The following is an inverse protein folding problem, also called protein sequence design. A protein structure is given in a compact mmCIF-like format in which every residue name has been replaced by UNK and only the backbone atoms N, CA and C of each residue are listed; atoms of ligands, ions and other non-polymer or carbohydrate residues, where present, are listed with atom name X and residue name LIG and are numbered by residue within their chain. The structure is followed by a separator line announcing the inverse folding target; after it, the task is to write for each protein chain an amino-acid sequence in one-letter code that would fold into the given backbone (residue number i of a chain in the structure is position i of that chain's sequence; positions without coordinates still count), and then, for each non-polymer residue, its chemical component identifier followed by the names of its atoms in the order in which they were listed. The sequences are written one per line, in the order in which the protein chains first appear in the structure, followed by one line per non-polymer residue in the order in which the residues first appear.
data_IF_259784640951
#
_entry.id   IF_259784640951
#
_cell.length_a   1.000
_cell.length_b   1.000
_cell.length_c   1.000
_cell.angle_alpha   90.00
_cell.angle_beta   90.00
_cell.angle_gamma   90.00
#
_symmetry.space_group_name_H-M   'P 1'
#
loop_
_entity.id
_entity.type
_entity.pdbx_description
1 polymer ?
#
# COMPACT_ATOMS: atom_id res chain seq x y z
N UNK A 1 20.45 3.20 -3.28
CA UNK A 1 19.56 3.84 -1.82
C UNK A 1 18.76 2.03 -1.85
N UNK A 2 18.47 2.47 0.03
CA UNK A 2 18.33 0.92 0.39
C UNK A 2 16.22 0.90 0.34
N UNK A 3 15.88 1.52 -0.08
CA UNK A 3 14.30 0.92 0.03
C UNK A 3 13.37 2.53 -0.46
N UNK A 4 12.59 2.50 -1.55
CA UNK A 4 11.41 3.35 -2.40
C UNK A 4 10.16 3.03 -1.65
N UNK A 5 9.18 3.56 -1.31
CA UNK A 5 7.79 3.36 -0.79
C UNK A 5 6.94 4.75 -2.04
N UNK A 6 6.16 4.18 -3.13
CA UNK A 6 5.50 4.06 -3.94
C UNK A 6 3.45 4.49 -3.38
N UNK A 7 2.94 4.75 -3.53
CA UNK A 7 1.57 4.98 -2.87
C UNK A 7 0.53 5.40 -4.23
N UNK A 8 -0.65 5.01 -3.88
CA UNK A 8 -1.96 5.30 -5.13
C UNK A 8 -2.03 4.44 -6.35
N UNK A 9 -2.26 4.94 -7.31
CA UNK A 9 -2.54 4.56 -8.91
C UNK A 9 -1.56 4.81 -9.95
N UNK A 10 -0.36 4.85 -9.08
CA UNK A 10 0.40 5.28 -10.49
C UNK A 10 1.02 4.37 -11.86
N UNK A 11 1.05 5.02 -12.80
CA UNK A 11 2.05 4.54 -13.74
C UNK A 11 2.68 3.69 -13.78
N UNK A 12 2.33 2.53 -14.75
CA UNK A 12 3.59 1.20 -14.75
C UNK A 12 5.10 2.32 -15.03
N UNK A 13 5.18 2.98 -15.88
CA UNK A 13 6.45 3.72 -16.33
C UNK A 13 7.19 4.18 -15.02
N UNK A 14 6.39 4.49 -14.09
CA UNK A 14 6.05 5.13 -12.76
C UNK A 14 6.88 3.99 -12.10
N UNK A 15 6.38 3.15 -11.91
CA UNK A 15 6.70 1.37 -10.83
C UNK A 15 8.12 1.20 -11.33
N UNK A 16 8.33 1.23 -12.81
CA UNK A 16 9.52 0.61 -13.38
C UNK A 16 10.72 1.56 -12.81
N UNK A 17 10.84 2.89 -13.34
CA UNK A 17 11.36 3.76 -12.77
C UNK A 17 12.02 3.81 -11.12
N UNK A 18 10.82 3.53 -10.16
CA UNK A 18 11.35 3.50 -9.03
C UNK A 18 12.03 1.97 -9.02
N UNK A 19 11.89 0.86 -9.23
CA UNK A 19 12.53 -0.52 -8.95
C UNK A 19 14.22 -0.18 -9.93
N UNK A 20 13.82 0.62 -10.63
CA UNK A 20 15.37 0.83 -11.32
C UNK A 20 16.33 1.70 -10.24
N UNK A 21 15.64 2.67 -9.79
CA UNK A 21 16.55 3.60 -8.68
C UNK A 21 16.78 3.10 -7.04
N UNK A 22 15.97 1.87 -6.64
CA UNK A 22 15.94 0.92 -5.34
C UNK A 22 16.46 -0.19 -5.44
N UNK A 23 16.97 -0.76 -4.35
CA UNK A 23 16.78 -2.21 -4.07
C UNK A 23 15.52 -3.22 -3.64
N UNK A 24 14.76 -2.12 -3.47
CA UNK A 24 13.35 -2.82 -2.80
C UNK A 24 12.62 -1.72 -3.15
N UNK A 25 11.22 -2.18 -3.55
CA UNK A 25 9.82 -1.00 -3.52
C UNK A 25 8.19 -1.57 -3.35
N UNK A 26 8.03 -0.87 -2.37
CA UNK A 26 6.93 -1.37 -1.97
C UNK A 26 5.64 -0.06 -2.44
N UNK A 27 4.71 -0.75 -3.09
CA UNK A 27 4.09 0.10 -3.62
C UNK A 27 2.52 -0.17 -2.67
N UNK A 28 2.10 1.14 -1.69
CA UNK A 28 0.61 0.63 -1.13
C UNK A 28 -0.49 0.92 -1.96
N UNK A 29 -1.07 0.27 -2.76
CA UNK A 29 -1.82 0.61 -3.75
C UNK A 29 -3.62 1.40 -2.95
N UNK A 30 -4.10 2.52 -3.14
CA UNK A 30 -5.23 2.28 -2.37
C UNK A 30 -6.15 3.56 -3.74
N UNK A 31 -7.56 3.60 -3.12
CA UNK A 31 -8.45 4.31 -3.79
C UNK A 31 -9.12 4.08 -4.72
N UNK A 32 -9.97 4.66 -4.99
CA UNK A 32 -11.29 4.08 -5.91
C UNK A 32 -10.80 3.25 -7.06
N UNK A 33 -11.47 2.32 -7.72
CA UNK A 33 -11.15 1.10 -9.20
C UNK A 33 -9.45 0.65 -9.07
N UNK A 34 -8.73 0.59 -7.67
CA UNK A 34 -8.16 -0.05 -7.39
C UNK A 34 -7.93 -1.68 -8.01
N UNK A 35 -8.79 -2.28 -8.05
CA UNK A 35 -9.02 -3.83 -8.81
C UNK A 35 -8.80 -3.39 -10.05
N UNK A 36 -9.52 -2.04 -10.96
CA UNK A 36 -8.93 -1.95 -12.56
C UNK A 36 -7.76 -1.73 -12.67
N UNK A 37 -7.12 -1.13 -12.15
CA UNK A 37 -5.24 -0.58 -11.89
C UNK A 37 -4.66 -2.26 -11.90
N UNK A 38 -5.05 -3.50 -11.00
CA UNK A 38 -4.48 -4.37 -10.65
C UNK A 38 -4.73 -5.36 -11.96
N UNK A 39 -5.90 -5.51 -12.58
CA UNK A 39 -5.91 -6.21 -13.88
C UNK A 39 -5.15 -5.69 -14.95
N UNK A 40 -5.31 -4.15 -15.21
CA UNK A 40 -4.45 -3.67 -16.02
C UNK A 40 -2.91 -3.77 -15.70
N UNK A 41 -2.36 -4.01 -15.01
CA UNK A 41 -0.91 -3.48 -14.75
C UNK A 41 -0.20 -5.12 -13.71
N UNK A 42 -1.01 -5.37 -13.02
CA UNK A 42 -0.08 -7.18 -12.29
C UNK A 42 0.58 -7.84 -13.44
N UNK A 43 -0.05 -8.44 -14.24
CA UNK A 43 0.84 -9.15 -15.09
C UNK A 43 2.01 -8.72 -15.75
N UNK A 44 2.10 -7.20 -15.55
CA UNK A 44 3.68 -6.28 -16.49
C UNK A 44 4.46 -5.98 -15.09
N UNK A 45 3.67 -6.02 -14.16
CA UNK A 45 4.20 -5.13 -13.01
C UNK A 45 4.73 -6.21 -11.93
N UNK A 46 4.13 -7.30 -11.52
CA UNK A 46 4.18 -8.61 -11.04
C UNK A 46 5.85 -9.49 -11.13
N UNK A 47 5.94 -9.53 -12.60
CA UNK A 47 7.74 -9.85 -12.55
C UNK A 47 8.63 -8.98 -12.25
N UNK A 48 8.38 -8.20 -12.01
CA UNK A 48 9.39 -7.32 -11.25
C UNK A 48 9.95 -7.78 -9.69
N UNK A 49 11.43 -8.43 -9.73
CA UNK A 49 11.97 -9.23 -9.00
C UNK A 49 12.43 -8.08 -7.49
N UNK A 50 12.17 -7.16 -7.46
CA UNK A 50 12.27 -6.00 -6.16
C UNK A 50 11.17 -4.97 -6.30
N UNK A 51 9.89 -5.59 -6.78
CA UNK A 51 7.94 -4.97 -6.40
C UNK A 51 7.57 -6.00 -5.74
N UNK A 52 7.54 -5.21 -4.15
CA UNK A 52 6.33 -5.68 -3.44
C UNK A 52 4.83 -4.57 -4.07
N UNK A 53 3.78 -5.11 -4.39
CA UNK A 53 2.16 -4.71 -4.10
C UNK A 53 1.22 -4.85 -2.78
N UNK A 54 0.82 -3.94 -2.28
CA UNK A 54 0.21 -3.95 -0.67
C UNK A 54 -1.35 -3.27 -0.94
N UNK A 55 -2.16 -4.04 -1.99
CA UNK A 55 -3.34 -2.85 -1.61
C UNK A 55 -4.09 -2.65 0.07
N UNK A 56 -4.80 -1.79 -0.14
CA UNK A 56 -5.33 -0.72 1.18
C UNK A 56 -6.88 -0.76 0.89
N UNK A 57 -7.35 -1.61 2.05
CA UNK A 57 -8.89 -1.55 1.90
C UNK A 57 -9.35 -0.03 1.65
N UNK A 58 -10.17 -0.43 0.80
CA UNK A 58 -10.68 1.78 0.50
C UNK A 58 -11.86 1.84 1.91
N UNK A 59 -12.86 0.89 2.21
CA UNK A 59 -13.66 0.42 2.77
C UNK A 59 -12.92 1.25 4.09
N UNK A 60 -11.67 1.20 4.77
CA UNK A 60 -11.03 1.60 6.18
C UNK A 60 -10.64 2.68 6.05
N UNK A 61 -9.79 3.31 4.69
CA UNK A 61 -9.54 4.25 4.50
C UNK A 61 -9.88 5.66 3.92
N UNK A 62 -11.14 5.34 4.09
CA UNK A 62 -12.16 7.15 3.31
C UNK A 62 -12.60 7.29 4.56
N UNK A 63 -13.28 6.30 5.99
CA UNK A 63 -13.65 6.82 6.84
C UNK A 63 -12.24 7.85 7.93
N UNK A 64 -11.23 6.83 7.52
CA UNK A 64 -9.64 7.16 8.22
C UNK A 64 -9.50 8.79 7.81
N UNK A 65 -9.82 9.12 6.58
CA UNK A 65 -9.10 10.04 6.16
C UNK A 65 -9.82 11.40 6.30
N UNK A 66 -11.40 10.91 6.23
CA UNK A 66 -12.36 12.45 6.82
C UNK A 66 -12.21 12.42 8.26
N UNK A 67 -11.35 11.29 9.02
CA UNK A 67 -11.67 11.93 10.53
C UNK A 67 -10.27 12.26 11.12
N UNK A 68 -8.98 12.82 9.83
CA UNK A 68 -7.92 13.20 10.40
C UNK A 68 -8.22 15.06 10.68
N UNK A 69 -7.69 14.51 12.34
CA UNK A 69 -7.26 16.01 12.90
C UNK A 69 -5.92 16.81 12.54
N UNK A 70 -5.73 18.00 12.73
CA UNK A 70 -4.84 18.88 12.78
C UNK A 70 -3.90 18.30 13.14
N UNK A 71 -3.91 17.85 14.32
CA UNK A 71 -2.80 17.03 15.35
C UNK A 71 -2.98 15.90 15.29
N UNK A 72 -2.57 14.57 15.39
CA UNK A 72 -2.47 13.11 14.91
C UNK A 72 -1.68 12.69 16.38
N UNK A 73 -3.04 11.68 16.91
CA UNK A 73 -2.35 10.70 18.27
C UNK A 73 -2.95 9.93 17.52
N UNK A 74 -2.08 8.91 17.24
CA UNK A 74 -2.64 6.95 16.62
C UNK A 74 -1.33 6.24 17.52
N UNK A 75 -2.10 4.97 17.80
CA UNK A 75 -0.65 3.95 17.79
C UNK A 75 -1.12 3.26 16.91
N UNK A 76 -0.38 2.20 16.35
CA UNK A 76 -0.02 1.37 15.02
C UNK A 76 0.37 0.11 16.26
N UNK A 77 -0.12 -0.88 15.67
CA UNK A 77 0.43 -1.84 16.21
C UNK A 77 0.33 -3.16 15.09
N UNK A 78 1.43 -3.86 14.39
CA UNK A 78 1.14 -4.60 13.24
C UNK A 78 1.64 -6.37 13.72
N UNK A 79 0.47 -7.61 13.76
CA UNK A 79 1.11 -8.26 14.42
C UNK A 79 -0.40 -9.67 13.17
N UNK A 80 0.69 -10.33 12.99
CA UNK A 80 0.55 -11.38 12.10
C UNK A 80 -0.62 -10.91 10.33
N UNK A 81 -0.19 -10.10 10.06
CA UNK A 81 -0.11 -8.92 8.97
C UNK A 81 -1.30 -8.16 8.88
N UNK A 82 -2.27 -8.01 10.45
CA UNK A 82 -2.95 -7.19 10.90
C UNK A 82 -2.28 -6.08 11.47
N UNK A 83 -2.96 -4.75 11.05
CA UNK A 83 -2.26 -3.51 11.31
C UNK A 83 -3.60 -3.47 12.24
N UNK A 84 -3.60 -2.84 13.58
CA UNK A 84 -4.56 -2.53 14.38
C UNK A 84 -3.94 -0.71 14.44
N UNK A 85 -4.99 0.18 14.19
CA UNK A 85 -4.99 1.53 14.91
C UNK A 85 -5.52 1.81 15.41
N UNK A 86 -5.37 2.78 16.58
CA UNK A 86 -6.18 3.34 17.77
C UNK A 86 -5.72 4.87 17.69
N UNK A 87 -6.79 5.82 17.43
CA UNK A 87 -6.96 7.04 17.25
C UNK A 87 -7.28 6.99 18.41
N UNK A 88 -7.86 8.59 19.13
CA UNK A 88 -8.27 9.56 19.74
C UNK A 88 -9.82 9.13 20.41
N UNK A 89 -10.32 9.02 18.68
CA UNK A 89 -11.97 8.88 18.76
C UNK A 89 -12.37 7.01 18.38
N UNK A 90 -11.46 6.14 17.84
CA UNK A 90 -12.06 5.23 16.89
C UNK A 90 -10.75 3.80 17.07
N UNK A 91 -11.12 2.98 17.08
CA UNK A 91 -10.07 1.70 16.52
C UNK A 91 -10.52 1.19 15.86
N UNK A 92 -9.57 0.91 14.58
CA UNK A 92 -9.52 0.40 13.66
C UNK A 92 -8.72 -0.84 13.83
N UNK A 93 -9.05 -1.65 12.56
CA UNK A 93 -8.65 -3.42 11.87
C UNK A 93 -8.19 -3.18 10.33
N UNK A 94 -7.52 -3.24 10.07
CA UNK A 94 -6.56 -3.28 8.38
C UNK A 94 -6.05 -4.64 8.09
N UNK A 95 -6.37 -5.48 7.71
CA UNK A 95 -5.93 -6.89 6.70
C UNK A 95 -4.89 -6.39 5.88
N UNK A 96 -3.36 -6.18 6.04
CA UNK A 96 -2.48 -6.20 4.91
C UNK A 96 -2.08 -7.53 4.07
N UNK A 97 -2.32 -7.12 3.49
CA UNK A 97 -2.32 -8.59 2.30
C UNK A 97 -1.03 -8.01 1.26
N UNK A 98 -0.50 -8.69 1.13
CA UNK A 98 0.67 -8.55 -0.52
C UNK A 98 0.23 -9.15 -1.26
N UNK A 99 0.08 -8.69 -2.70
CA UNK A 99 -0.20 -9.16 -3.63
C UNK A 99 0.41 -9.76 -4.98
N UNK A 100 1.75 -9.22 -4.63
CA UNK A 100 2.99 -9.18 -5.14
C UNK A 100 4.46 -9.05 -4.09
N UNK A 101 5.02 -10.48 -4.10
CA UNK A 101 6.10 -10.19 -3.09
C UNK A 101 7.17 -10.68 -4.15
N UNK A 102 8.45 -10.09 -3.98
CA UNK A 102 9.64 -10.56 -5.25
C UNK A 102 10.20 -12.15 -4.41
N UNK A 103 10.25 -13.36 -5.32
CA UNK A 103 10.43 -14.31 -5.23
C UNK A 103 9.67 -15.18 -4.85
N UNK A 104 7.90 -15.74 -5.54
CA UNK A 104 7.92 -16.90 -5.57
C UNK A 104 7.77 -17.63 -6.75
#
# INVERSE_FOLDING_TARGET
MSRWVEVGQPSPERVKTACRKANQVTLFLYGKRQDRWLQANINRLGTLDNLTITPLPENLLDPLANELKRTLEWSLTVTDGMLYLDTADAHHQLQLTCLVQPGH
#
